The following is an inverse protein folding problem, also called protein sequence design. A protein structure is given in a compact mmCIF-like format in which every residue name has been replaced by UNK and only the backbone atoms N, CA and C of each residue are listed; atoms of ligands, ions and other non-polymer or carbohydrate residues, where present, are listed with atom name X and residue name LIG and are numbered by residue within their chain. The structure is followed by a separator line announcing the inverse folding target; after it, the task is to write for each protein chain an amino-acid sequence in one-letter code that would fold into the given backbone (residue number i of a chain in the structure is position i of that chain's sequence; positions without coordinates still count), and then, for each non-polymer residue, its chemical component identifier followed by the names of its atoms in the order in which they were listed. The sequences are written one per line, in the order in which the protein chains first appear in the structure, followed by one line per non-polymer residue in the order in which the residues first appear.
data_IF_904113143736
#
_entry.id   IF_904113143736
#
_cell.length_a   1.000
_cell.length_b   1.000
_cell.length_c   1.000
_cell.angle_alpha   90.00
_cell.angle_beta   90.00
_cell.angle_gamma   90.00
#
_symmetry.space_group_name_H-M   'P 1'
#
loop_
_entity.id
_entity.type
_entity.pdbx_description
1 polymer ?
#
# COMPACT_ATOMS: atom_id res chain seq x y z
N UNK A 1 11.14 13.37 -2.86
CA UNK A 1 10.93 14.11 -4.46
C UNK A 1 12.96 14.35 -4.18
N UNK A 2 13.66 13.14 -5.41
CA UNK A 2 14.62 14.04 -5.13
C UNK A 2 14.79 15.00 -6.31
N UNK A 3 16.00 15.75 -6.02
CA UNK A 3 16.32 16.75 -7.22
C UNK A 3 15.88 17.23 -8.81
N UNK A 4 16.04 15.94 -9.22
CA UNK A 4 16.04 16.13 -10.42
C UNK A 4 14.80 15.65 -10.69
N UNK A 5 13.79 14.91 -9.86
CA UNK A 5 12.71 15.11 -9.46
C UNK A 5 11.62 16.18 -9.97
N UNK A 6 12.50 17.32 -8.97
CA UNK A 6 12.21 18.66 -8.41
C UNK A 6 11.96 19.51 -9.56
N UNK A 7 13.47 19.17 -10.36
CA UNK A 7 13.59 20.13 -11.76
C UNK A 7 13.20 19.30 -12.85
N UNK A 8 12.23 17.68 -12.83
CA UNK A 8 11.66 17.36 -13.71
C UNK A 8 12.62 17.15 -15.05
N UNK A 9 13.97 16.65 -14.80
CA UNK A 9 14.62 16.49 -15.35
C UNK A 9 15.44 14.74 -15.14
N UNK A 10 16.14 14.19 -16.24
CA UNK A 10 16.28 12.81 -16.24
C UNK A 10 17.87 12.62 -15.51
N UNK A 11 18.32 12.09 -15.06
CA UNK A 11 19.38 11.50 -14.15
C UNK A 11 20.74 11.24 -15.33
N UNK A 12 21.69 11.89 -14.97
CA UNK A 12 23.00 12.25 -15.75
C UNK A 12 22.66 13.53 -16.47
N UNK A 13 21.62 14.97 -16.54
CA UNK A 13 21.25 15.58 -16.99
C UNK A 13 22.74 16.22 -17.22
N UNK A 14 23.42 17.04 -18.28
CA UNK A 14 23.97 18.06 -18.19
C UNK A 14 24.12 19.66 -17.63
N UNK A 15 25.22 19.84 -17.26
CA UNK A 15 24.63 21.51 -16.43
C UNK A 15 23.87 22.51 -17.42
N UNK A 16 24.23 22.30 -18.69
CA UNK A 16 22.98 23.00 -19.58
C UNK A 16 21.73 22.56 -19.52
N UNK A 17 21.10 21.49 -19.29
CA UNK A 17 19.75 21.12 -19.21
C UNK A 17 19.17 21.49 -17.96
N UNK A 18 20.05 21.26 -16.87
CA UNK A 18 19.97 21.50 -15.46
C UNK A 18 19.35 23.02 -15.35
N UNK A 19 20.44 23.87 -15.96
CA UNK A 19 20.04 25.54 -15.98
C UNK A 19 18.46 26.03 -16.61
N UNK A 20 18.52 25.22 -17.57
CA UNK A 20 17.46 25.22 -18.96
C UNK A 20 16.23 24.80 -18.18
N UNK A 21 15.94 24.32 -17.05
CA UNK A 21 14.99 23.61 -16.37
C UNK A 21 14.70 24.41 -15.19
N UNK A 22 15.77 24.76 -14.71
CA UNK A 22 15.43 25.73 -13.64
C UNK A 22 15.18 27.13 -13.97
N UNK A 23 15.89 27.50 -15.12
CA UNK A 23 14.53 28.62 -15.77
C UNK A 23 13.62 29.03 -16.18
N UNK A 24 12.81 27.53 -16.94
CA UNK A 24 11.48 27.40 -17.21
C UNK A 24 11.01 27.14 -15.89
N UNK A 25 11.31 26.39 -14.97
CA UNK A 25 10.83 26.22 -13.31
C UNK A 25 10.22 27.75 -12.67
N UNK A 26 11.74 28.61 -12.77
CA UNK A 26 11.61 30.15 -11.74
C UNK A 26 10.19 31.08 -12.49
N UNK A 27 9.99 30.76 -13.95
CA UNK A 27 9.11 31.50 -14.65
C UNK A 27 8.01 31.01 -14.46
N UNK A 28 8.00 30.02 -14.02
CA UNK A 28 6.25 29.42 -13.69
C UNK A 28 6.04 29.73 -12.17
N UNK A 29 7.39 29.10 -11.26
CA UNK A 29 6.67 29.10 -9.63
C UNK A 29 7.25 30.11 -9.21
N UNK A 30 8.17 31.36 -9.64
CA UNK A 30 8.60 32.56 -9.25
C UNK A 30 7.16 33.10 -8.33
N UNK A 31 7.57 33.21 -6.92
CA UNK A 31 6.55 34.32 -5.95
C UNK A 31 5.56 35.30 -6.81
N UNK A 32 6.59 36.42 -7.51
CA UNK A 32 6.36 37.38 -8.29
C UNK A 32 5.47 37.24 -9.68
N UNK A 33 4.98 36.20 -9.97
CA UNK A 33 3.99 35.70 -10.94
C UNK A 33 2.92 35.64 -10.79
N UNK A 34 2.41 35.34 -9.40
CA UNK A 34 0.96 35.25 -8.89
C UNK A 34 0.73 36.41 -7.96
N UNK A 35 -0.71 36.54 -8.51
CA UNK A 35 -1.68 37.60 -7.86
C UNK A 35 -1.30 37.68 -6.06
N UNK A 36 -0.71 39.25 -5.70
CA UNK A 36 -0.77 39.49 -4.42
C UNK A 36 -2.40 39.41 -3.31
N UNK A 37 -3.36 39.11 -4.12
CA UNK A 37 -4.37 38.67 -3.08
C UNK A 37 -4.72 37.53 -2.34
N UNK A 38 -3.73 36.22 -3.01
CA UNK A 38 -3.85 34.95 -2.36
C UNK A 38 -4.25 35.30 -1.16
N UNK A 39 -4.53 33.85 -0.43
CA UNK A 39 -4.46 33.38 0.82
C UNK A 39 -3.23 33.13 1.35
N UNK A 40 -2.54 33.25 2.46
CA UNK A 40 -1.40 33.65 3.21
C UNK A 40 -0.77 31.73 2.82
N UNK A 41 -1.55 31.03 3.54
CA UNK A 41 -1.44 29.41 2.84
C UNK A 41 -1.09 28.91 1.58
N UNK A 42 -1.54 29.57 0.57
CA UNK A 42 -1.06 29.71 -1.05
C UNK A 42 0.13 30.12 -0.77
N UNK A 43 -0.17 31.52 -0.83
CA UNK A 43 1.84 32.36 -0.56
C UNK A 43 2.93 31.56 -0.10
N UNK A 44 2.81 30.94 1.10
CA UNK A 44 3.90 29.75 2.11
C UNK A 44 4.05 28.98 1.36
N UNK A 45 3.18 28.16 0.68
CA UNK A 45 3.62 26.53 -0.21
C UNK A 45 4.03 27.63 -1.37
N UNK A 46 4.37 28.72 -2.10
CA UNK A 46 4.28 29.12 -3.70
C UNK A 46 5.93 29.50 -3.49
N UNK A 47 6.07 29.64 -2.50
CA UNK A 47 7.77 30.01 -1.69
C UNK A 47 8.05 29.03 -0.98
N UNK A 48 7.76 27.54 -0.55
CA UNK A 48 8.15 26.76 -0.45
C UNK A 48 8.66 25.64 -1.57
N UNK A 49 7.55 25.65 -2.60
CA UNK A 49 7.87 25.60 -3.61
C UNK A 49 9.01 25.80 -4.38
N UNK A 50 8.95 27.23 -4.45
CA UNK A 50 10.62 27.70 -5.18
C UNK A 50 11.75 27.86 -4.45
N UNK A 51 11.85 27.79 -3.27
CA UNK A 51 12.74 27.36 -2.43
C UNK A 51 13.23 26.22 -2.76
N UNK A 52 12.44 25.29 -2.89
CA UNK A 52 13.06 23.81 -3.67
C UNK A 52 13.66 23.55 -4.73
N UNK A 53 13.21 24.38 -5.50
CA UNK A 53 13.74 24.45 -7.10
C UNK A 53 15.19 25.22 -6.84
N UNK A 54 14.79 26.06 -6.45
CA UNK A 54 16.45 26.88 -6.12
C UNK A 54 17.71 26.16 -5.59
N UNK A 55 17.31 25.28 -4.57
CA UNK A 55 17.76 24.57 -3.88
C UNK A 55 18.42 23.11 -4.19
N UNK A 56 17.47 22.89 -5.51
CA UNK A 56 17.81 21.67 -6.08
C UNK A 56 18.70 22.01 -7.83
N UNK A 57 18.44 23.48 -8.43
CA UNK A 57 19.78 23.73 -8.93
C UNK A 57 20.88 24.03 -8.02
N UNK A 58 21.03 24.57 -7.45
CA UNK A 58 21.95 25.09 -6.58
C UNK A 58 22.83 23.69 -5.56
N UNK A 59 22.02 22.69 -5.75
CA UNK A 59 23.32 21.38 -5.78
C UNK A 59 23.52 20.73 -6.85
N UNK A 60 22.51 20.95 -7.93
CA UNK A 60 22.83 20.01 -9.28
C UNK A 60 23.22 20.95 -10.26
N UNK A 61 23.71 22.28 -9.83
CA UNK A 61 24.30 22.86 -10.91
C UNK A 61 25.67 23.34 -10.35
N UNK A 62 26.03 22.89 -9.48
CA UNK A 62 27.59 22.95 -8.96
C UNK A 62 28.26 21.43 -8.79
N UNK A 63 29.37 21.35 -9.29
CA UNK A 63 30.07 20.18 -10.09
C UNK A 63 30.39 19.20 -8.94
N UNK A 64 31.10 19.95 -7.69
CA UNK A 64 31.36 18.83 -6.82
C UNK A 64 30.12 18.76 -5.90
N UNK A 65 29.15 19.30 -5.52
CA UNK A 65 28.03 19.83 -4.43
C UNK A 65 26.75 18.39 -5.40
N UNK A 66 26.79 18.46 -6.92
CA UNK A 66 25.93 17.24 -7.60
C UNK A 66 27.13 16.05 -7.41
N UNK A 67 28.11 16.03 -7.40
CA UNK A 67 29.00 14.37 -6.93
C UNK A 67 29.10 14.13 -5.70
N UNK A 68 29.42 15.12 -4.56
CA UNK A 68 28.62 14.88 -3.37
C UNK A 68 27.19 14.48 -2.61
N UNK A 69 26.22 15.10 -3.62
CA UNK A 69 24.88 14.58 -3.65
C UNK A 69 24.32 13.43 -4.18
N UNK A 70 24.95 13.20 -5.17
CA UNK A 70 24.36 11.94 -6.10
C UNK A 70 26.09 10.36 -5.54
N UNK A 71 26.68 10.67 -4.71
CA UNK A 71 27.33 10.28 -3.87
C UNK A 71 26.52 9.64 -2.85
N UNK A 72 25.96 10.63 -2.19
CA UNK A 72 24.63 10.73 -0.91
C UNK A 72 23.62 9.92 -1.24
N UNK A 73 23.06 10.14 -2.95
CA UNK A 73 22.09 9.34 -3.10
C UNK A 73 22.49 7.96 -3.84
N UNK A 74 23.64 7.66 -3.74
CA UNK A 74 23.73 6.32 -4.22
C UNK A 74 24.16 5.50 -2.95
N UNK A 75 24.92 6.58 -2.03
CA UNK A 75 24.83 5.56 -0.58
C UNK A 75 23.44 5.78 0.10
N UNK A 76 22.63 6.66 -0.07
CA UNK A 76 21.10 6.67 0.33
C UNK A 76 20.29 6.16 -0.82
N UNK A 77 19.64 4.65 -0.10
CA UNK A 77 19.11 4.12 -1.29
C UNK A 77 17.86 4.11 -1.74
N UNK A 78 17.98 5.31 -2.96
CA UNK A 78 16.37 5.30 -3.62
C UNK A 78 16.63 4.13 -4.85
N UNK A 79 17.84 3.59 -5.11
CA UNK A 79 17.72 1.62 -5.72
C UNK A 79 17.13 1.17 -4.05
N UNK A 80 17.19 1.73 -3.10
CA UNK A 80 16.23 1.10 -2.13
C UNK A 80 15.10 0.86 -1.95
N UNK A 81 14.44 1.64 -2.86
CA UNK A 81 12.94 1.48 -3.29
C UNK A 81 12.62 -0.60 -3.94
N UNK A 82 13.31 -0.28 -4.91
CA UNK A 82 13.49 -1.85 -5.67
C UNK A 82 14.46 -2.62 -5.16
N UNK A 83 15.08 -2.59 -4.32
CA UNK A 83 15.46 -3.78 -3.61
C UNK A 83 15.29 -4.32 -2.05
N UNK A 84 14.72 -3.11 -1.63
CA UNK A 84 13.89 -3.55 -0.34
C UNK A 84 12.55 -4.19 -1.06
N UNK A 85 11.77 -3.72 -1.94
CA UNK A 85 10.84 -4.53 -2.68
C UNK A 85 10.95 -6.04 -3.00
N UNK A 86 12.34 -6.27 -3.64
CA UNK A 86 12.74 -7.14 -4.00
C UNK A 86 12.94 -8.48 -2.43
N UNK A 87 13.44 -7.65 -1.52
CA UNK A 87 13.80 -8.46 -0.11
C UNK A 87 12.44 -8.32 0.51
N UNK A 88 11.37 -7.55 0.23
CA UNK A 88 10.00 -7.94 1.19
C UNK A 88 9.48 -9.15 0.84
N UNK A 89 9.68 -9.46 -0.96
CA UNK A 89 9.08 -10.35 -1.83
C UNK A 89 9.85 -11.66 -1.56
N UNK A 90 11.11 -11.91 -1.15
CA UNK A 90 11.91 -12.99 -0.88
C UNK A 90 11.42 -13.39 0.57
N UNK A 91 11.60 -12.20 1.52
CA UNK A 91 10.90 -12.68 3.18
C UNK A 91 9.47 -12.99 3.23
N UNK A 92 8.47 -12.64 2.11
CA UNK A 92 7.29 -13.12 2.11
C UNK A 92 7.36 -14.58 1.65
N UNK A 93 7.92 -14.92 0.51
CA UNK A 93 7.95 -16.16 0.25
C UNK A 93 8.69 -17.17 1.14
N UNK A 94 9.62 -16.91 1.51
CA UNK A 94 10.57 -17.63 2.56
C UNK A 94 9.06 -17.97 4.14
N UNK A 95 9.03 -16.75 4.36
CA UNK A 95 7.81 -16.68 5.46
C UNK A 95 6.17 -18.24 5.17
N UNK A 96 6.52 -17.50 3.91
CA UNK A 96 4.84 -18.34 3.32
C UNK A 96 5.37 -20.12 3.78
N UNK A 97 6.49 -20.19 3.24
CA UNK A 97 7.13 -21.50 2.83
C UNK A 97 7.39 -21.86 4.59
N UNK A 98 7.40 -21.55 5.29
CA UNK A 98 8.00 -21.89 6.71
C UNK A 98 5.99 -21.85 7.48
N UNK A 99 5.49 -21.32 6.78
CA UNK A 99 3.95 -21.23 7.50
C UNK A 99 3.36 -22.79 6.47
N UNK A 100 3.70 -23.01 5.55
CA UNK A 100 3.00 -24.20 5.38
C UNK A 100 3.82 -25.39 6.06
N UNK A 101 4.93 -25.30 6.32
CA UNK A 101 5.95 -25.91 7.20
C UNK A 101 5.38 -26.25 8.29
N UNK A 102 4.51 -25.47 8.81
CA UNK A 102 3.51 -25.25 10.16
C UNK A 102 4.87 -24.59 11.20
N UNK A 103 5.97 -24.22 10.92
CA UNK A 103 7.16 -23.71 11.51
C UNK A 103 6.38 -21.86 11.93
N UNK A 104 5.38 -21.62 12.74
CA UNK A 104 5.02 -20.54 12.53
C UNK A 104 5.48 -19.31 13.57
N UNK A 105 6.20 -19.37 14.44
CA UNK A 105 7.08 -18.29 14.74
C UNK A 105 8.15 -17.91 14.31
N UNK A 106 8.73 -18.29 13.09
CA UNK A 106 9.68 -18.14 11.49
C UNK A 106 8.80 -17.67 11.07
N UNK A 107 8.31 -17.97 10.76
CA UNK A 107 6.59 -17.51 9.48
C UNK A 107 6.36 -15.93 9.79
N UNK A 108 6.52 -16.03 11.15
CA UNK A 108 5.63 -14.36 11.97
C UNK A 108 6.90 -13.52 11.56
N UNK A 109 8.42 -14.13 11.97
CA UNK A 109 9.16 -13.16 12.14
C UNK A 109 9.33 -12.57 10.69
N UNK A 110 9.59 -13.33 9.98
CA UNK A 110 10.16 -13.26 8.19
C UNK A 110 8.49 -12.59 7.60
N UNK A 111 7.97 -12.39 8.14
CA UNK A 111 6.29 -11.90 7.56
C UNK A 111 6.34 -10.33 7.92
N UNK A 112 6.42 -10.34 9.44
CA UNK A 112 6.89 -8.91 9.74
C UNK A 112 7.74 -7.89 9.16
N UNK A 113 9.04 -8.75 8.82
CA UNK A 113 9.78 -7.74 8.55
C UNK A 113 9.71 -7.64 6.46
N UNK A 114 8.64 -8.26 6.20
CA UNK A 114 8.13 -8.24 4.98
C UNK A 114 7.35 -6.89 5.02
N UNK A 115 6.23 -7.01 5.90
CA UNK A 115 5.26 -5.96 5.81
C UNK A 115 6.01 -4.70 6.32
N UNK A 116 7.28 -4.98 7.41
CA UNK A 116 8.09 -3.65 7.58
C UNK A 116 8.87 -3.10 6.67
N UNK A 117 9.31 -3.94 5.47
CA UNK A 117 10.09 -3.06 3.97
C UNK A 117 8.60 -2.67 3.42
N UNK A 118 7.24 -3.17 3.15
CA UNK A 118 6.66 -3.15 2.04
C UNK A 118 5.38 -3.13 2.83
N UNK A 119 4.71 -1.62 3.14
CA UNK A 119 3.49 -1.38 3.85
C UNK A 119 2.37 -1.65 3.50
N UNK A 120 2.38 -1.48 1.80
CA UNK A 120 1.18 -1.34 1.15
C UNK A 120 1.07 -2.51 -0.16
N UNK A 121 1.11 -3.57 0.37
CA UNK A 121 0.72 -4.95 0.07
C UNK A 121 -0.52 -5.82 0.81
N UNK A 122 -1.39 -5.76 0.46
CA UNK A 122 -2.47 -6.97 0.84
C UNK A 122 -2.17 -7.94 1.28
N UNK A 123 -1.63 -8.78 0.37
CA UNK A 123 -1.12 -10.48 0.56
C UNK A 123 -0.13 -10.17 1.49
N UNK A 124 0.66 -9.51 2.02
CA UNK A 124 1.39 -9.58 3.01
C UNK A 124 1.10 -9.58 4.34
N UNK A 125 0.06 -8.49 4.77
CA UNK A 125 -0.91 -8.52 5.99
C UNK A 125 -1.95 -9.97 5.56
N UNK A 126 -2.26 -10.79 4.73
CA UNK A 126 -2.70 -11.94 5.01
C UNK A 126 -1.93 -12.51 5.24
N UNK A 127 -0.67 -12.99 5.18
CA UNK A 127 -0.11 -14.17 5.30
C UNK A 127 0.21 -13.82 6.67
N UNK A 128 0.60 -12.20 7.07
CA UNK A 128 1.35 -12.33 8.53
C UNK A 128 -0.42 -12.84 9.74
N UNK A 129 -1.32 -12.19 9.13
CA UNK A 129 -2.17 -13.10 10.08
C UNK A 129 -2.45 -14.07 10.04
N UNK A 130 -2.51 -15.13 9.08
CA UNK A 130 -2.74 -16.09 9.22
C UNK A 130 -1.29 -16.47 10.50
N UNK A 131 -0.22 -16.27 9.68
CA UNK A 131 0.84 -16.83 10.97
C UNK A 131 0.47 -15.97 12.17
N UNK A 132 -0.18 -15.00 12.65
CA UNK A 132 -0.22 -14.54 13.66
C UNK A 132 -1.23 -15.48 14.70
N UNK A 133 -1.95 -15.88 13.53
CA UNK A 133 -3.24 -16.76 14.27
C UNK A 133 -3.36 -18.26 14.88
N UNK A 134 -1.81 -18.22 14.72
CA UNK A 134 -1.01 -19.83 14.85
C UNK A 134 -0.34 -19.64 16.10
N UNK A 135 0.20 -18.65 15.85
CA UNK A 135 1.47 -17.88 17.47
C UNK A 135 0.43 -17.79 18.90
N UNK A 136 0.22 -18.07 19.95
CA UNK A 136 -0.51 -17.96 20.53
C UNK A 136 -0.33 -16.50 21.56
N UNK A 137 0.77 -15.47 21.46
CA UNK A 137 0.65 -14.35 22.04
C UNK A 137 0.64 -13.56 21.07
N UNK A 138 0.03 -13.81 19.41
CA UNK A 138 -0.08 -13.06 18.60
C UNK A 138 -1.54 -13.03 18.45
N UNK A 139 -2.15 -14.19 18.77
CA UNK A 139 -3.17 -14.76 18.21
C UNK A 139 -4.52 -13.69 18.12
N UNK A 140 -5.05 -12.47 18.87
CA UNK A 140 -5.25 -11.44 19.13
C UNK A 140 -5.43 -10.76 18.12
N UNK A 141 -3.95 -10.09 17.74
CA UNK A 141 -3.41 -9.29 16.71
C UNK A 141 -3.62 -9.52 15.16
N UNK A 142 -4.11 -11.11 15.11
CA UNK A 142 -4.54 -11.71 13.40
C UNK A 142 -5.87 -10.81 13.31
N UNK A 143 -6.48 -10.65 13.86
CA UNK A 143 -7.76 -9.50 13.03
C UNK A 143 -7.32 -8.57 12.71
N UNK A 144 -6.37 -7.48 13.17
CA UNK A 144 -5.92 -6.52 12.84
C UNK A 144 -5.04 -6.57 11.41
N UNK A 145 -4.57 -7.32 11.20
CA UNK A 145 -3.48 -7.56 9.98
C UNK A 145 -4.84 -8.39 8.92
N UNK A 146 -5.42 -8.81 9.45
CA UNK A 146 -7.04 -8.90 8.32
C UNK A 146 -7.53 -8.10 7.85
N UNK A 147 -7.72 -6.68 8.34
CA UNK A 147 -8.93 -5.63 8.55
C UNK A 147 -7.95 -5.11 7.80
N UNK A 148 -6.49 -4.87 7.76
CA UNK A 148 -5.31 -4.05 6.98
C UNK A 148 -5.45 -4.55 5.85
N UNK A 149 -4.91 -5.67 5.56
CA UNK A 149 -5.28 -6.42 4.09
C UNK A 149 -6.36 -6.21 3.54
N UNK A 150 -7.79 -5.96 3.80
CA UNK A 150 -8.85 -5.57 3.54
C UNK A 150 -9.11 -4.38 2.82
N UNK A 151 -8.25 -3.18 3.88
CA UNK A 151 -8.36 -2.15 3.95
C UNK A 151 -7.50 -1.42 2.81
N UNK A 152 -5.88 -2.35 2.66
CA UNK A 152 -5.43 -1.87 1.08
C UNK A 152 -6.21 -3.17 -0.21
N UNK A 153 -6.59 -3.96 -0.01
CA UNK A 153 -7.35 -4.31 -1.33
C UNK A 153 -8.58 -4.99 -0.89
N UNK A 154 -9.52 -4.01 -0.92
CA UNK A 154 -10.83 -4.22 -1.01
C UNK A 154 -12.20 -5.05 -1.70
N UNK A 155 -11.14 -5.18 -2.92
CA UNK A 155 -11.81 -6.30 -3.87
C UNK A 155 -11.26 -7.23 -4.12
N UNK A 156 -10.39 -7.72 -3.15
CA UNK A 156 -10.07 -9.20 -3.22
C UNK A 156 -10.71 -9.89 -1.78
N UNK A 157 -11.23 -11.25 -2.22
CA UNK A 157 -12.31 -12.02 -1.82
C UNK A 157 -11.44 -13.05 -0.78
N UNK A 158 -10.49 -12.81 -1.35
CA UNK A 158 -9.14 -13.79 -0.27
C UNK A 158 -9.36 -13.27 1.04
N UNK A 159 -8.97 -12.16 0.69
CA UNK A 159 -8.93 -11.19 2.44
C UNK A 159 -10.24 -11.66 3.37
N UNK A 160 -11.21 -11.53 3.09
CA UNK A 160 -12.76 -11.74 3.45
C UNK A 160 -12.69 -13.08 4.02
N UNK A 161 -12.01 -14.39 3.08
CA UNK A 161 -12.20 -16.20 3.15
C UNK A 161 -11.03 -15.75 4.93
N UNK A 162 -10.20 -15.69 4.88
CA UNK A 162 -9.18 -15.43 5.37
C UNK A 162 -9.66 -15.00 7.04
N UNK A 163 -10.41 -13.91 6.88
CA UNK A 163 -11.03 -13.12 8.18
C UNK A 163 -11.90 -14.17 8.85
N UNK A 164 -13.04 -14.35 7.69
CA UNK A 164 -13.80 -15.46 7.85
C UNK A 164 -13.58 -16.96 8.89
N UNK A 165 -12.85 -17.49 8.01
CA UNK A 165 -11.99 -18.66 8.67
C UNK A 165 -11.31 -18.15 9.74
N UNK A 166 -10.55 -17.16 10.37
CA UNK A 166 -10.17 -17.06 11.53
C UNK A 166 -11.21 -16.95 12.32
N UNK A 167 -12.19 -15.57 12.17
CA UNK A 167 -13.45 -15.89 13.04
C UNK A 167 -14.03 -17.15 13.72
N UNK A 168 -14.11 -18.16 12.40
CA UNK A 168 -15.09 -19.54 12.49
C UNK A 168 -13.80 -20.44 13.23
N UNK A 169 -12.87 -20.36 13.42
CA UNK A 169 -11.60 -20.99 14.26
C UNK A 169 -11.62 -20.61 15.71
N UNK A 170 -12.13 -19.19 15.53
CA UNK A 170 -12.27 -18.30 16.90
C UNK A 170 -14.32 -18.32 17.85
N UNK A 171 -14.55 -19.42 17.26
CA UNK A 171 -15.76 -19.62 17.64
C UNK A 171 -16.97 -18.49 17.15
N UNK A 172 -16.24 -17.00 16.40
CA UNK A 172 -17.35 -16.04 15.87
C UNK A 172 -18.34 -16.87 14.68
N UNK A 173 -18.82 -17.49 14.83
CA UNK A 173 -19.69 -18.04 13.50
C UNK A 173 -20.61 -16.26 12.60
N UNK A 174 -21.54 -16.01 13.26
CA UNK A 174 -21.95 -15.02 12.78
C UNK A 174 -21.06 -13.16 12.39
N UNK A 175 -19.95 -13.50 13.00
CA UNK A 175 -18.66 -12.76 11.90
C UNK A 175 -18.36 -13.35 10.81
N UNK A 176 -18.33 -14.64 11.31
CA UNK A 176 -17.36 -15.51 10.11
C UNK A 176 -18.32 -15.62 8.88
N UNK A 177 -19.83 -15.72 8.71
CA UNK A 177 -21.13 -15.57 7.93
C UNK A 177 -20.83 -14.74 7.20
N UNK A 178 -20.61 -13.21 7.82
CA UNK A 178 -20.86 -11.95 7.23
C UNK A 178 -19.49 -11.85 6.34
N UNK A 179 -17.91 -12.24 6.51
CA UNK A 179 -16.91 -12.15 6.10
C UNK A 179 -17.20 -13.20 4.80
N UNK A 180 -17.96 -14.38 4.80
CA UNK A 180 -17.92 -15.38 3.61
C UNK A 180 -18.97 -14.74 2.55
N UNK A 181 -19.99 -13.88 3.21
CA UNK A 181 -20.93 -13.04 2.19
C UNK A 181 -20.43 -12.14 1.48
N UNK A 182 -19.52 -11.32 2.03
CA UNK A 182 -18.58 -10.34 1.57
C UNK A 182 -17.59 -11.21 0.77
N UNK A 183 -16.92 -11.88 0.82
CA UNK A 183 -16.52 -12.50 -0.29
C UNK A 183 -17.11 -12.82 -1.32
N UNK A 184 -18.54 -13.62 -1.50
CA UNK A 184 -19.38 -13.67 -2.29
C UNK A 184 -20.13 -12.64 -2.68
N UNK A 185 -19.77 -11.54 -2.21
CA UNK A 185 -20.04 -10.34 -3.01
C UNK A 185 -18.67 -9.88 -4.60
N UNK A 186 -18.32 -10.29 -4.05
CA UNK A 186 -16.60 -10.03 -4.54
C UNK A 186 -16.64 -10.92 -6.12
N UNK A 187 -16.63 -12.28 -5.18
CA UNK A 187 -16.15 -13.01 -6.32
C UNK A 187 -17.41 -14.57 -5.71
N UNK A 188 -18.72 -14.45 -6.76
CA UNK A 188 -20.21 -15.32 -6.49
C UNK A 188 -19.14 -16.49 -6.61
N UNK A 189 -18.28 -16.78 -7.30
CA UNK A 189 -18.05 -18.32 -7.48
C UNK A 189 -16.54 -18.99 -6.10
N UNK A 190 -16.56 -18.43 -5.40
CA UNK A 190 -15.59 -18.26 -4.50
C UNK A 190 -16.19 -19.88 -3.32
N UNK A 191 -14.78 -21.10 -3.80
CA UNK A 191 -15.18 -22.27 -3.67
C UNK A 191 -15.18 -22.47 -2.06
N UNK A 192 -14.25 -21.63 -1.41
CA UNK A 192 -14.15 -21.55 0.23
C UNK A 192 -15.28 -20.96 0.84
N UNK A 193 -16.06 -19.71 0.15
CA UNK A 193 -16.87 -19.16 1.45
C UNK A 193 -18.21 -19.71 1.03
N UNK A 194 -18.81 -20.72 -0.09
CA UNK A 194 -19.23 -21.18 -0.43
C UNK A 194 -20.20 -22.45 0.02
N UNK A 195 -18.47 -23.20 -0.01
CA UNK A 195 -18.24 -24.48 1.23
C UNK A 195 -19.02 -24.52 2.39
N UNK A 196 -18.43 -22.77 3.10
CA UNK A 196 -18.51 -22.54 4.72
C UNK A 196 -20.14 -21.89 4.77
N UNK A 197 -20.77 -21.40 3.69
CA UNK A 197 -22.04 -21.09 3.79
C UNK A 197 -23.08 -22.26 3.62
N UNK A 198 -22.24 -23.26 3.25
CA UNK A 198 -22.98 -24.84 2.88
C UNK A 198 -24.07 -24.39 1.21
N UNK A 199 -23.88 -23.53 0.50
CA UNK A 199 -24.59 -22.93 -0.59
C UNK A 199 -23.69 -23.71 -1.84
N UNK A 200 -24.89 -24.07 -2.72
CA UNK A 200 -24.50 -24.64 -4.42
C UNK A 200 -24.23 -23.84 -5.04
N UNK A 201 -23.62 -24.00 -6.45
CA UNK A 201 -23.33 -22.52 -7.38
C UNK A 201 -24.83 -22.59 -8.20
N UNK A 202 -25.98 -23.59 -8.01
CA UNK A 202 -27.30 -23.46 -8.50
C UNK A 202 -27.97 -22.97 -7.66
N UNK A 203 -27.84 -22.78 -6.26
CA UNK A 203 -28.66 -22.23 -5.57
C UNK A 203 -28.87 -21.12 -5.50
N UNK A 204 -27.68 -20.41 -5.63
CA UNK A 204 -27.05 -19.07 -5.59
C UNK A 204 -27.62 -17.91 -7.35
N UNK A 205 -27.29 -19.18 -8.49
CA UNK A 205 -28.26 -18.13 -9.49
C UNK A 205 -29.42 -17.82 -9.76
N UNK A 206 -30.47 -18.60 -8.82
CA UNK A 206 -31.48 -18.00 -8.22
C UNK A 206 -32.08 -17.57 -7.56
N UNK A 207 -31.25 -17.35 -5.98
CA UNK A 207 -31.75 -17.03 -4.87
C UNK A 207 -30.59 -15.26 -4.74
N UNK A 208 -30.12 -15.22 -5.32
CA UNK A 208 -28.96 -14.25 -5.30
C UNK A 208 -29.23 -12.71 -5.85
N UNK A 209 -29.42 -12.89 -7.26
CA UNK A 209 -30.31 -11.58 -7.42
C UNK A 209 -30.95 -11.00 -6.54
N UNK A 210 -31.93 -11.53 -5.32
CA UNK A 210 -33.14 -11.31 -4.79
C UNK A 210 -32.65 -10.83 -3.32
N UNK A 211 -31.32 -11.13 -3.02
CA UNK A 211 -30.45 -10.75 -1.73
C UNK A 211 -29.61 -9.68 -1.74
N UNK A 212 -29.01 -9.38 -3.17
CA UNK A 212 -28.32 -7.72 -3.53
C UNK A 212 -29.36 -6.72 -3.65
N UNK A 213 -30.34 -7.63 -3.98
CA UNK A 213 -31.58 -6.18 -4.14
C UNK A 213 -31.76 -5.24 -3.36
N UNK A 214 -31.52 -6.05 -2.12
CA UNK A 214 -31.80 -5.38 -0.49
C UNK A 214 -30.50 -4.55 0.30
N UNK A 215 -29.15 -5.10 -0.14
CA UNK A 215 -28.31 -4.83 0.61
C UNK A 215 -27.51 -3.56 -0.18
N UNK A 216 -28.06 -3.38 -1.24
CA UNK A 216 -27.62 -2.17 -2.05
C UNK A 216 -28.71 -1.00 -1.99
N UNK A 217 -29.52 -0.65 -0.86
CA UNK A 217 -30.01 0.25 -0.55
C UNK A 217 -30.47 0.73 0.68
N UNK A 218 -29.84 1.44 1.29
CA UNK A 218 -29.80 1.64 2.63
C UNK A 218 -28.43 2.47 3.03
N UNK A 219 -27.56 3.78 3.02
CA UNK A 219 -28.71 4.98 2.88
C UNK A 219 -28.29 6.18 2.48
N UNK A 220 -29.37 7.30 1.50
CA UNK A 220 -28.64 8.09 1.57
C UNK A 220 -29.99 8.73 2.25
N UNK A 221 -30.12 9.09 3.24
CA UNK A 221 -30.65 10.18 4.66
C UNK A 221 -29.80 10.57 5.26
N UNK A 222 -29.85 11.73 5.94
CA UNK A 222 -30.59 12.67 5.71
C UNK A 222 -29.01 14.01 4.97
#
# INVERSE_FOLDING_TARGET
MDYYQILNIPEGSSPYQIKLSYFRLTREYHPGCFSKDLPSDIKDKIEDVFGHITKAYDTLGDEKKKQEYDSKREASPVLGGKELEKKADIKYRQGRTLYNQERYDEALKLLEEAVRLKKNKGIYFLMLAKAKSKVPPFHKKAEEAFQKAIKLEPSNPEFYVGLGTYYKEEGFFDKAKKQFKKALEIDPENKIALKELGLTKELKKKGLTGIFKHLGKKKKKR
#
